data_IF_752923839702
#
_entry.id   IF_752923839702
#
_cell.length_a   1.000
_cell.length_b   1.000
_cell.length_c   1.000
_cell.angle_alpha   90.00
_cell.angle_beta   90.00
_cell.angle_gamma   90.00
#
_symmetry.space_group_name_H-M   'P 1'
#
loop_
_entity.id
_entity.type
_entity.pdbx_description
1 polymer ?
#
# COMPACT_ATOMS: atom_id res chain seq x y z
N UNK A 1 10.25 16.81 10.32
CA UNK A 1 10.35 15.58 9.86
C UNK A 1 8.81 14.66 10.70
N UNK A 2 8.52 14.17 10.16
CA UNK A 2 7.08 13.06 11.04
C UNK A 2 7.21 12.27 9.98
N UNK A 3 8.02 10.52 10.53
CA UNK A 3 7.84 9.74 9.67
C UNK A 3 7.74 8.63 10.40
N UNK A 4 7.55 7.40 9.77
CA UNK A 4 7.27 5.66 10.26
C UNK A 4 8.20 5.04 9.14
N UNK A 5 8.84 5.31 8.34
CA UNK A 5 9.70 4.23 7.69
C UNK A 5 11.23 3.91 8.22
N UNK A 6 11.37 3.18 7.64
CA UNK A 6 12.80 2.53 8.37
C UNK A 6 13.83 3.20 7.47
N UNK A 7 14.06 3.66 6.60
CA UNK A 7 15.21 4.18 5.90
C UNK A 7 14.96 5.84 6.45
N UNK A 8 16.46 6.04 6.03
CA UNK A 8 16.79 7.67 6.87
C UNK A 8 17.26 8.63 5.67
N UNK A 9 16.98 8.84 4.78
CA UNK A 9 17.29 9.22 3.47
C UNK A 9 17.03 10.88 3.17
N UNK A 10 16.76 11.41 4.19
CA UNK A 10 16.50 12.89 4.85
C UNK A 10 17.45 13.33 4.82
N UNK A 11 18.01 14.33 4.03
CA UNK A 11 19.03 15.81 4.14
C UNK A 11 18.68 16.44 5.84
N UNK A 12 19.02 15.96 7.21
CA UNK A 12 18.54 17.12 7.87
C UNK A 12 19.66 18.34 8.13
N UNK A 13 18.99 19.51 8.47
CA UNK A 13 19.87 20.38 8.71
C UNK A 13 20.18 20.40 9.77
N UNK A 14 21.18 21.53 10.80
CA UNK A 14 21.23 20.95 12.51
C UNK A 14 19.96 22.17 13.10
N UNK A 15 18.44 22.30 12.55
CA UNK A 15 17.81 23.30 13.12
C UNK A 15 16.16 22.38 12.84
N UNK A 16 16.66 21.68 12.00
CA UNK A 16 15.57 20.54 11.62
C UNK A 16 15.11 19.49 12.81
N UNK A 17 14.11 19.26 13.00
CA UNK A 17 12.95 18.52 13.88
C UNK A 17 13.28 17.15 13.22
N UNK A 18 13.07 16.17 13.62
CA UNK A 18 12.61 14.69 13.31
C UNK A 18 11.85 13.94 14.64
N UNK A 19 10.67 13.51 14.07
CA UNK A 19 10.20 12.55 14.90
C UNK A 19 10.10 11.22 14.21
N UNK A 20 10.91 10.07 14.31
CA UNK A 20 10.87 8.67 13.84
C UNK A 20 9.65 7.98 15.19
N UNK A 21 9.06 7.28 14.38
CA UNK A 21 8.36 6.27 15.54
C UNK A 21 7.81 4.65 14.46
N UNK A 22 8.03 3.53 14.94
CA UNK A 22 8.15 2.60 14.71
C UNK A 22 6.38 2.11 14.78
N UNK A 23 5.65 2.50 13.52
CA UNK A 23 4.37 2.54 14.07
C UNK A 23 3.53 1.76 12.59
N UNK A 24 2.30 1.93 12.21
CA UNK A 24 1.98 0.87 11.03
C UNK A 24 1.86 2.48 10.07
N UNK A 25 1.50 3.67 10.50
CA UNK A 25 1.41 5.02 9.70
C UNK A 25 1.88 6.14 10.82
N UNK A 26 2.23 7.14 9.45
CA UNK A 26 2.94 8.65 10.16
C UNK A 26 1.47 9.23 10.64
N UNK A 27 0.16 8.79 10.56
CA UNK A 27 -0.47 9.64 10.76
C UNK A 27 -1.08 8.76 12.37
N UNK A 28 -0.27 8.07 12.89
CA UNK A 28 -0.75 7.88 14.41
C UNK A 28 0.36 8.59 15.20
N UNK A 29 1.69 8.88 14.60
CA UNK A 29 2.36 9.78 15.23
C UNK A 29 1.42 11.14 15.58
N UNK A 30 0.95 11.54 14.25
CA UNK A 30 0.24 13.21 13.77
C UNK A 30 -0.67 13.01 15.02
N UNK A 31 -1.56 12.06 15.10
CA UNK A 31 -2.88 11.84 15.88
C UNK A 31 -2.63 11.72 17.71
N UNK A 32 -1.94 11.14 17.92
CA UNK A 32 -0.95 10.81 19.10
C UNK A 32 -0.84 12.58 19.63
N UNK A 33 -0.12 13.37 18.85
CA UNK A 33 0.21 14.77 18.92
C UNK A 33 -0.39 15.58 19.34
N UNK A 34 -1.60 15.66 18.10
CA UNK A 34 -2.97 16.21 18.15
C UNK A 34 -3.85 16.32 18.98
N UNK A 35 -3.61 14.89 19.89
CA UNK A 35 -5.04 14.67 20.54
C UNK A 35 -4.16 15.08 21.83
N UNK A 36 -3.12 14.89 22.01
CA UNK A 36 -2.45 15.61 23.70
C UNK A 36 -2.14 17.32 23.76
N UNK A 37 -1.16 17.78 22.47
CA UNK A 37 -1.03 19.23 22.47
C UNK A 37 -1.88 20.24 22.13
N UNK A 38 -3.20 19.44 20.87
CA UNK A 38 -4.45 20.42 19.94
C UNK A 38 -5.29 19.76 20.00
N UNK A 39 -5.86 19.72 20.61
CA UNK A 39 -7.58 17.98 20.66
C UNK A 39 -8.43 19.00 20.11
N UNK A 40 -8.53 20.60 20.02
CA UNK A 40 -9.52 20.90 19.23
C UNK A 40 -8.84 21.30 17.54
N UNK A 41 -7.61 20.77 16.88
CA UNK A 41 -7.43 21.08 15.79
C UNK A 41 -7.48 19.53 15.31
N UNK A 42 -8.15 18.69 15.88
CA UNK A 42 -8.70 16.89 15.71
C UNK A 42 -10.23 17.55 15.20
N UNK A 43 -10.86 18.47 14.10
CA UNK A 43 -12.01 18.45 13.48
C UNK A 43 -11.89 17.57 12.46
N UNK A 44 -13.12 17.56 12.09
CA UNK A 44 -13.93 16.47 11.58
C UNK A 44 -13.29 16.24 9.88
N UNK A 45 -12.91 17.39 9.16
CA UNK A 45 -12.48 17.07 7.88
C UNK A 45 -10.78 16.03 8.39
N UNK A 46 -9.88 16.78 10.05
CA UNK A 46 -8.81 15.90 10.01
C UNK A 46 -8.62 15.14 10.19
N UNK A 47 -10.09 14.20 11.27
CA UNK A 47 -10.19 13.26 11.78
C UNK A 47 -10.37 12.26 10.36
N UNK A 48 -10.86 12.84 9.37
CA UNK A 48 -11.03 11.55 7.92
C UNK A 48 -10.03 11.64 7.95
N UNK A 49 -9.20 13.03 7.22
CA UNK A 49 -7.80 12.83 6.78
C UNK A 49 -6.89 11.40 7.53
N UNK A 50 -6.87 11.88 9.06
CA UNK A 50 -5.73 10.68 9.53
C UNK A 50 -6.64 9.48 9.47
N UNK A 51 -7.70 9.12 9.36
CA UNK A 51 -8.17 8.20 9.58
C UNK A 51 -7.94 7.56 7.81
N UNK A 52 -7.77 7.85 6.91
CA UNK A 52 -8.28 7.97 5.80
C UNK A 52 -6.29 7.71 5.46
N UNK A 53 -5.74 8.05 6.16
CA UNK A 53 -3.67 7.63 6.38
C UNK A 53 -3.63 6.17 7.05
N UNK A 54 -4.50 6.70 7.89
CA UNK A 54 -4.29 5.25 8.88
C UNK A 54 -4.87 3.81 7.97
N UNK A 55 -5.67 3.87 7.77
CA UNK A 55 -6.70 2.58 6.98
C UNK A 55 -5.56 2.26 5.51
N UNK A 56 -4.97 3.15 4.70
CA UNK A 56 -4.00 2.99 3.81
C UNK A 56 -2.85 2.52 4.08
N UNK A 57 -2.31 3.03 4.95
CA UNK A 57 -1.09 2.58 5.43
C UNK A 57 -0.39 1.12 6.00
N UNK A 58 -1.51 1.26 7.10
CA UNK A 58 -1.48 -0.09 7.48
C UNK A 58 -2.70 -1.65 6.93
N UNK A 59 -2.89 -1.32 5.75
CA UNK A 59 -3.45 -2.18 4.96
C UNK A 59 -4.96 -2.29 5.46
N UNK A 60 -5.59 -1.67 6.11
CA UNK A 60 -6.70 -1.45 6.79
C UNK A 60 -6.48 -2.73 8.03
N UNK A 61 -5.74 -2.07 9.23
CA UNK A 61 -5.27 -3.11 9.97
C UNK A 61 -4.79 -4.38 9.81
N UNK A 62 -4.36 -4.97 8.63
CA UNK A 62 -3.57 -6.18 8.24
C UNK A 62 -1.92 -6.06 8.60
N UNK A 63 -1.35 -4.83 9.14
CA UNK A 63 0.02 -4.74 8.84
C UNK A 63 -0.12 -4.29 10.70
N UNK A 64 0.29 -4.80 11.47
CA UNK A 64 0.84 -4.40 13.32
C UNK A 64 -0.36 -3.68 13.60
N UNK A 65 -1.33 -4.15 13.97
CA UNK A 65 -2.31 -3.70 14.13
C UNK A 65 -2.95 -2.89 14.93
N UNK A 66 -2.70 -3.32 16.27
CA UNK A 66 -3.35 -2.97 17.64
C UNK A 66 -3.04 -1.53 18.27
N UNK A 67 -1.80 -0.91 18.15
CA UNK A 67 -1.74 0.95 17.72
C UNK A 67 -2.53 1.46 16.81
N UNK A 68 -2.55 1.24 15.66
CA UNK A 68 -3.55 1.32 14.72
C UNK A 68 -5.17 1.42 15.03
N UNK A 69 -5.47 0.32 15.61
CA UNK A 69 -7.04 0.20 16.12
C UNK A 69 -7.00 1.13 17.30
N UNK A 70 -6.18 1.51 18.44
CA UNK A 70 -6.89 2.66 19.29
C UNK A 70 -6.80 3.80 18.98
N UNK A 71 -5.75 3.94 17.95
CA UNK A 71 -5.59 5.37 17.05
C UNK A 71 -7.17 5.42 16.06
N UNK A 72 -7.42 4.69 15.51
CA UNK A 72 -9.09 4.53 14.74
C UNK A 72 -10.13 4.72 15.81
N UNK A 73 -9.49 4.23 17.18
CA UNK A 73 -10.92 4.67 18.20
C UNK A 73 -10.51 5.78 18.77
N UNK A 74 -9.62 6.71 18.76
CA UNK A 74 -9.67 7.92 19.20
C UNK A 74 -10.55 8.41 17.84
N UNK A 75 -10.24 8.47 16.79
CA UNK A 75 -10.43 9.25 15.37
C UNK A 75 -11.98 9.18 15.73
N UNK A 76 -12.45 8.25 15.40
CA UNK A 76 -13.90 7.76 15.61
C UNK A 76 -14.43 7.89 16.58
N UNK A 77 -14.06 8.03 17.73
CA UNK A 77 -14.98 8.21 19.26
C UNK A 77 -15.81 9.40 19.68
N UNK A 78 -15.18 10.39 18.94
CA UNK A 78 -16.20 11.65 19.41
C UNK A 78 -16.21 12.60 17.84
N UNK A 79 -16.46 11.53 16.99
CA UNK A 79 -16.27 12.42 15.70
C UNK A 79 -18.31 11.99 14.61
N UNK A 80 -18.37 11.92 14.34
CA UNK A 80 -19.45 11.95 13.22
C UNK A 80 -19.63 11.06 12.23
N UNK A 81 -18.55 10.74 12.05
CA UNK A 81 -17.75 9.66 10.81
C UNK A 81 -18.70 8.38 11.20
N UNK A 82 -19.97 7.83 9.86
CA UNK A 82 -20.30 7.20 9.57
C UNK A 82 -18.84 6.01 8.73
N UNK A 83 -18.45 5.42 9.97
CA UNK A 83 -17.46 4.13 9.51
C UNK A 83 -17.40 3.41 8.47
N UNK A 84 -18.61 2.62 8.25
CA UNK A 84 -19.17 2.11 6.95
C UNK A 84 -19.03 2.85 5.44
N UNK A 85 -19.83 4.00 5.40
CA UNK A 85 -20.20 4.59 4.80
C UNK A 85 -18.46 5.25 3.62
N UNK A 86 -17.56 6.04 4.93
CA UNK A 86 -16.22 6.71 4.88
C UNK A 86 -15.76 5.51 4.40
N UNK A 87 -15.30 4.02 4.64
CA UNK A 87 -14.56 2.67 3.84
C UNK A 87 -15.04 2.76 2.69
N UNK A 88 -16.48 2.38 2.51
CA UNK A 88 -16.63 2.31 0.96
C UNK A 88 -16.57 4.10 -0.07
N UNK A 89 -16.41 5.15 0.41
CA UNK A 89 -15.98 6.22 -0.09
C UNK A 89 -14.49 6.15 -0.38
N UNK A 90 -13.87 5.70 0.58
CA UNK A 90 -12.09 5.55 0.19
C UNK A 90 -12.08 4.50 -0.53
N UNK A 91 -12.73 3.05 -0.67
CA UNK A 91 -12.83 2.26 -1.72
C UNK A 91 -13.25 2.55 -3.03
N UNK A 92 -14.22 3.81 -3.47
CA UNK A 92 -14.69 3.73 -4.21
C UNK A 92 -13.71 4.48 -5.25
N UNK A 93 -12.85 3.96 -6.02
CA UNK A 93 -12.22 4.81 -7.31
C UNK A 93 -13.01 3.99 -8.56
N UNK A 94 -13.36 5.75 -8.65
CA UNK A 94 -13.82 5.67 -10.01
C UNK A 94 -13.07 5.30 -11.27
N UNK A 95 -13.44 4.69 -11.65
CA UNK A 95 -13.29 3.14 -12.32
C UNK A 95 -13.70 3.69 -14.40
N UNK A 96 -13.22 4.37 -14.85
CA UNK A 96 -14.24 4.84 -16.43
C UNK A 96 -14.55 3.38 -16.85
N UNK A 97 -14.84 3.67 -17.93
CA UNK A 97 -15.28 2.74 -18.97
C UNK A 97 -13.73 1.64 -19.79
N UNK A 98 -12.86 2.48 -19.77
CA UNK A 98 -11.65 2.03 -20.58
C UNK A 98 -11.11 1.03 -19.38
N UNK A 99 -10.63 1.70 -18.00
CA UNK A 99 -9.69 1.06 -17.15
C UNK A 99 -10.74 0.03 -16.67
N UNK A 100 -12.03 -0.11 -16.24
CA UNK A 100 -12.34 -1.14 -16.51
C UNK A 100 -12.64 -2.29 -17.74
N UNK A 101 -12.05 -1.84 -19.12
CA UNK A 101 -12.08 -2.65 -20.10
C UNK A 101 -10.45 -3.55 -19.74
N UNK A 102 -9.45 -2.32 -19.58
CA UNK A 102 -8.21 -3.04 -19.03
C UNK A 102 -8.16 -3.87 -18.07
N UNK A 103 -8.81 -3.72 -17.17
CA UNK A 103 -8.62 -4.49 -15.99
C UNK A 103 -9.27 -6.31 -16.68
N UNK A 104 -10.22 -5.96 -17.23
CA UNK A 104 -11.27 -7.59 -18.15
C UNK A 104 -9.81 -8.02 -18.64
N UNK A 105 -9.39 -7.33 -19.62
CA UNK A 105 -8.53 -7.78 -20.81
C UNK A 105 -7.06 -8.47 -19.80
N UNK A 106 -6.97 -7.87 -18.83
CA UNK A 106 -6.07 -8.11 -17.70
C UNK A 106 -6.43 -9.47 -16.76
N UNK A 107 -7.50 -9.64 -16.58
CA UNK A 107 -7.89 -11.30 -16.06
C UNK A 107 -7.67 -12.04 -17.13
N UNK A 108 -8.32 -12.10 -17.77
CA UNK A 108 -8.26 -12.65 -18.86
C UNK A 108 -7.31 -13.16 -19.58
N UNK A 109 -6.31 -12.86 -19.88
CA UNK A 109 -5.00 -12.92 -20.17
C UNK A 109 -4.09 -13.24 -18.47
N UNK A 110 -4.51 -13.38 -18.01
CA UNK A 110 -3.80 -13.92 -17.11
C UNK A 110 -3.37 -15.13 -16.61
N UNK A 111 -2.54 -15.85 -16.60
CA UNK A 111 -1.84 -17.39 -17.03
C UNK A 111 -0.61 -17.60 -15.48
N UNK A 112 -1.18 -18.62 -14.84
CA UNK A 112 -0.58 -19.12 -13.40
C UNK A 112 0.07 -19.80 -14.00
N UNK A 113 1.56 -20.18 -13.47
CA UNK A 113 2.64 -21.06 -13.18
C UNK A 113 3.37 -21.63 -11.97
N UNK A 114 3.44 -22.78 -11.57
CA UNK A 114 3.98 -23.44 -10.56
C UNK A 114 5.54 -23.01 -10.50
N UNK A 115 6.32 -22.76 -9.17
CA UNK A 115 7.96 -22.78 -9.31
C UNK A 115 7.91 -22.94 -7.80
N UNK A 116 8.09 -24.16 -7.37
CA UNK A 116 8.69 -24.79 -6.26
C UNK A 116 7.20 -24.80 -5.37
N UNK A 117 7.46 -24.79 -4.21
CA UNK A 117 6.02 -24.28 -3.46
C UNK A 117 4.95 -23.31 -3.85
N UNK A 118 5.43 -22.27 -4.86
CA UNK A 118 5.03 -21.01 -4.84
C UNK A 118 4.13 -21.06 -5.95
N UNK A 119 2.69 -20.62 -6.32
CA UNK A 119 1.99 -20.21 -7.24
C UNK A 119 2.13 -18.92 -7.97
N UNK A 120 2.23 -18.78 -9.33
CA UNK A 120 2.83 -17.65 -9.58
C UNK A 120 1.86 -17.15 -10.39
N UNK A 121 0.80 -15.85 -10.80
CA UNK A 121 0.34 -15.45 -11.51
C UNK A 121 0.57 -14.15 -12.04
N UNK A 122 0.80 -14.35 -13.78
CA UNK A 122 0.97 -12.99 -14.17
C UNK A 122 0.08 -12.58 -15.34
N UNK A 123 0.78 -11.85 -15.50
CA UNK A 123 -0.61 -10.77 -16.80
C UNK A 123 0.33 -9.44 -17.35
N UNK A 124 -0.80 -8.89 -18.18
CA UNK A 124 -0.58 -7.60 -18.59
C UNK A 124 -1.50 -6.71 -18.85
N UNK A 125 -1.13 -5.23 -18.35
CA UNK A 125 -2.54 -4.53 -19.13
C UNK A 125 -1.89 -2.95 -19.32
N UNK A 126 -2.62 -2.08 -20.04
CA UNK A 126 -2.68 -0.82 -20.62
C UNK A 126 -2.41 0.20 -19.14
N UNK A 127 -3.07 0.21 -17.88
CA UNK A 127 -3.08 1.19 -16.91
C UNK A 127 -3.86 -0.15 -15.76
N UNK A 128 -3.89 0.52 -14.37
CA UNK A 128 -4.12 -0.14 -13.38
C UNK A 128 -3.05 -1.41 -12.88
N UNK A 129 -2.31 -1.70 -12.98
CA UNK A 129 -1.15 -2.63 -12.65
C UNK A 129 -1.66 -3.23 -10.83
N UNK A 130 -1.36 -2.05 -10.51
CA UNK A 130 -1.43 -2.34 -9.22
C UNK A 130 -3.00 -2.97 -8.65
N UNK A 131 -3.48 -2.69 -9.28
CA UNK A 131 -5.28 -2.94 -8.98
C UNK A 131 -5.48 -4.53 -9.19
N UNK A 132 -4.76 -4.48 -11.11
CA UNK A 132 -4.85 -6.13 -11.38
C UNK A 132 -4.67 -7.05 -10.94
N UNK A 133 -2.86 -6.80 -10.17
CA UNK A 133 -2.01 -7.39 -9.60
C UNK A 133 -3.05 -8.44 -8.17
N UNK A 134 -3.87 -6.96 -7.38
CA UNK A 134 -4.63 -7.57 -6.32
C UNK A 134 -5.70 -8.37 -6.68
N UNK A 135 -6.17 -8.45 -7.57
CA UNK A 135 -7.35 -9.36 -8.26
C UNK A 135 -6.76 -10.29 -8.39
N UNK A 136 -5.39 -10.21 -9.00
CA UNK A 136 -5.08 -11.94 -9.27
C UNK A 136 -4.40 -12.85 -8.19
N UNK A 137 -3.41 -11.89 -7.15
CA UNK A 137 -3.24 -12.18 -6.12
C UNK A 137 -4.80 -12.82 -5.20
N UNK A 138 -5.76 -11.81 -5.04
CA UNK A 138 -7.36 -12.27 -4.40
C UNK A 138 -7.48 -13.75 -5.35
N UNK A 139 -7.35 -14.24 -6.41
CA UNK A 139 -7.56 -15.60 -6.84
C UNK A 139 -7.01 -16.66 -6.42
N UNK A 140 -5.69 -16.51 -5.17
CA UNK A 140 -5.61 -17.69 -4.35
C UNK A 140 -4.36 -18.02 -4.52
N UNK A 141 -3.57 -17.00 -5.51
CA UNK A 141 -2.11 -17.58 -6.04
C UNK A 141 -1.18 -16.62 -4.98
N UNK A 142 0.22 -17.09 -4.83
CA UNK A 142 0.90 -16.56 -3.90
C UNK A 142 1.59 -15.23 -4.18
N UNK A 143 2.20 -15.20 -5.56
CA UNK A 143 2.50 -14.31 -6.05
C UNK A 143 1.94 -13.58 -7.33
N UNK A 144 1.63 -12.62 -7.52
CA UNK A 144 1.05 -11.64 -8.71
C UNK A 144 1.88 -10.96 -9.22
N UNK A 145 2.31 -11.03 -10.78
CA UNK A 145 2.63 -10.30 -11.60
C UNK A 145 2.02 -9.64 -12.90
N UNK A 146 2.16 -8.33 -12.41
CA UNK A 146 1.62 -7.22 -13.94
C UNK A 146 2.39 -6.39 -14.56
N UNK A 147 2.38 -6.80 -16.15
CA UNK A 147 3.61 -5.86 -16.72
C UNK A 147 2.52 -4.80 -17.31
N UNK A 148 3.55 -3.54 -18.11
CA UNK A 148 2.58 -2.67 -18.81
C UNK A 148 3.71 -1.65 -19.33
N UNK A 149 3.84 -2.17 -20.82
CA UNK A 149 4.81 -1.81 -21.69
C UNK A 149 4.47 -0.38 -22.06
N UNK A 150 4.84 0.58 -22.76
CA UNK A 150 4.47 1.75 -23.11
C UNK A 150 5.44 2.81 -23.24
N UNK A 151 5.71 3.83 -24.45
CA UNK A 151 6.97 4.30 -25.08
C UNK A 151 7.90 3.53 -24.72
N UNK A 152 8.36 1.89 -25.16
CA UNK A 152 9.73 1.76 -25.12
C UNK A 152 9.95 1.45 -23.81
N UNK A 153 9.33 1.27 -22.51
CA UNK A 153 9.46 1.57 -21.45
C UNK A 153 8.86 -0.34 -20.81
N UNK A 154 9.10 -0.59 -19.98
CA UNK A 154 8.36 -1.64 -19.26
C UNK A 154 8.43 -1.34 -17.86
N UNK A 155 7.33 -1.34 -17.17
CA UNK A 155 6.57 -1.29 -15.61
C UNK A 155 6.19 -2.62 -15.55
N UNK A 156 7.13 -3.48 -14.35
CA UNK A 156 6.53 -4.43 -13.84
C UNK A 156 6.23 -4.10 -12.23
N UNK A 157 4.85 -4.41 -11.76
CA UNK A 157 4.23 -4.59 -10.95
C UNK A 157 3.79 -5.83 -9.98
N UNK A 158 4.63 -5.92 -8.70
CA UNK A 158 4.84 -7.23 -8.31
C UNK A 158 3.49 -7.16 -6.92
N UNK A 159 2.85 -8.35 -6.51
CA UNK A 159 1.89 -8.20 -4.92
C UNK A 159 2.54 -9.34 -5.04
N UNK A 160 2.93 -9.77 -3.73
CA UNK A 160 3.36 -11.53 -2.34
C UNK A 160 1.48 -11.52 -1.74
N UNK A 161 1.65 -12.04 -1.01
CA UNK A 161 0.66 -13.09 0.15
C UNK A 161 1.79 -12.79 1.27
N UNK A 162 1.34 -12.52 2.37
CA UNK A 162 2.43 -12.00 3.52
C UNK A 162 2.43 -13.45 4.10
N UNK A 163 2.01 -15.49 3.53
CA UNK A 163 3.17 -16.17 3.68
C UNK A 163 3.72 -16.48 2.77
N UNK A 164 4.48 -16.02 1.18
CA UNK A 164 4.91 -15.94 0.85
C UNK A 164 6.30 -15.34 1.38
N UNK A 165 5.63 -13.75 2.18
CA UNK A 165 7.08 -12.53 2.26
C UNK A 165 7.86 -13.83 3.89
N UNK A 166 6.78 -13.96 4.88
CA UNK A 166 6.89 -14.77 5.68
C UNK A 166 7.70 -16.19 5.72
N UNK A 167 7.96 -16.71 4.54
CA UNK A 167 8.96 -17.83 3.85
C UNK A 167 9.87 -17.30 3.47
N UNK A 168 10.11 -15.88 3.34
CA UNK A 168 11.14 -15.61 2.94
C UNK A 168 11.32 -15.17 1.14
N UNK A 169 10.06 -14.80 0.56
CA UNK A 169 10.08 -14.08 -0.74
C UNK A 169 10.19 -12.67 -0.80
N UNK A 170 11.13 -11.62 -1.06
CA UNK A 170 11.49 -10.81 -1.09
C UNK A 170 11.74 -10.42 -2.23
N UNK A 171 10.35 -9.41 -2.29
CA UNK A 171 9.91 -9.11 -4.08
C UNK A 171 10.50 -7.76 -4.32
N UNK A 172 11.18 -6.89 -3.20
CA UNK A 172 12.05 -5.71 -3.09
C UNK A 172 13.45 -6.10 -4.36
N UNK A 173 14.11 -7.38 -3.29
CA UNK A 173 15.16 -7.96 -3.57
C UNK A 173 15.23 -8.66 -5.24
N UNK A 174 13.75 -9.34 -5.58
CA UNK A 174 13.81 -9.60 -6.64
C UNK A 174 13.70 -8.67 -7.96
N UNK A 175 12.61 -7.46 -7.65
CA UNK A 175 12.79 -6.52 -8.51
C UNK A 175 14.20 -5.51 -8.72
N UNK A 176 14.92 -5.24 -7.56
CA UNK A 176 16.11 -5.33 -7.87
C UNK A 176 17.43 -6.18 -9.03
N UNK A 177 16.99 -7.46 -8.27
CA UNK A 177 18.26 -8.62 -9.40
C UNK A 177 17.38 -8.07 -11.00
N UNK A 178 16.31 -8.23 -11.00
CA UNK A 178 15.39 -8.16 -12.10
C UNK A 178 16.10 -6.33 -13.15
N UNK A 179 16.00 -5.65 -12.11
CA UNK A 179 16.37 -4.21 -13.06
C UNK A 179 18.03 -4.02 -13.33
N UNK A 180 18.70 -4.22 -12.04
CA UNK A 180 20.00 -4.63 -12.77
C UNK A 180 20.83 -5.98 -13.97
N UNK A 181 19.64 -6.62 -14.03
CA UNK A 181 20.03 -7.76 -15.42
C UNK A 181 19.50 -6.49 -16.16
N UNK A 182 18.44 -6.27 -16.36
CA UNK A 182 17.97 -5.96 -17.96
C UNK A 182 18.20 -4.40 -18.06
N UNK A 183 18.63 -3.26 -16.88
CA UNK A 183 18.85 -2.25 -16.98
C UNK A 183 17.65 -2.04 -16.32
N UNK A 184 17.85 -0.73 -15.88
CA UNK A 184 16.71 -0.16 -15.33
C UNK A 184 16.50 0.32 -13.49
N UNK A 185 15.71 0.85 -12.91
CA UNK A 185 15.51 1.21 -11.54
C UNK A 185 14.02 0.30 -10.25
N UNK A 186 14.18 -0.59 -9.75
CA UNK A 186 13.56 -1.53 -8.63
C UNK A 186 13.67 -1.12 -7.50
N UNK A 187 12.56 -1.54 -6.86
CA UNK A 187 12.23 -1.16 -5.34
C UNK A 187 10.90 -1.51 -4.68
N UNK A 188 11.05 -1.24 -3.72
CA UNK A 188 9.40 -1.54 -2.81
C UNK A 188 10.00 -1.72 -1.63
N UNK A 189 8.67 -2.58 -0.59
CA UNK A 189 8.70 -3.00 0.53
C UNK A 189 7.90 -4.28 0.33
N UNK A 190 8.02 -5.37 1.02
CA UNK A 190 7.38 -6.64 1.37
C UNK A 190 6.62 -6.10 2.57
N UNK A 191 5.20 -6.08 2.06
CA UNK A 191 4.20 -5.52 3.16
C UNK A 191 2.40 -5.96 2.40
#
# INVERSE_FOLDING_TARGET
>A
IIDHHVSDDWDMHEHDLSVKMSVSATTEIVTTYLAQYSKDSLTEPVRKLLLAGLLTDSGRFRHNSKEAVNTANLLLKESKIDYAQFVEWLESSEINASERGSLLRGLQRAKATESGDWSIIHSYCGTLEGKLAGLLLGSGHDIALVSRSRDGETRLTARATKNATSKGISLANIMNQISESLGGSGGGHDG
#
